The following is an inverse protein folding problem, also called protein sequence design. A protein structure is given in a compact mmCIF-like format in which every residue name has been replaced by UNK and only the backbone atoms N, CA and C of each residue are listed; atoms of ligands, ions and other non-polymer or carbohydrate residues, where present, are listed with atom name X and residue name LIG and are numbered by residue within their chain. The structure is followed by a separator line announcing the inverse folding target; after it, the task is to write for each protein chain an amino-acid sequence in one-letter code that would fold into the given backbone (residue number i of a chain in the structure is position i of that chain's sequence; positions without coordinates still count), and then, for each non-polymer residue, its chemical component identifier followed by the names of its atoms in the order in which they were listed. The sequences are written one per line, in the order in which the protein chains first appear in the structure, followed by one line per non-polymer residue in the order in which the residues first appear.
data_IF_816761269748
#
_entry.id   IF_816761269748
#
_cell.length_a   1.000
_cell.length_b   1.000
_cell.length_c   1.000
_cell.angle_alpha   90.00
_cell.angle_beta   90.00
_cell.angle_gamma   90.00
#
_symmetry.space_group_name_H-M   'P 1'
#
loop_
_entity.id
_entity.type
_entity.pdbx_description
1 polymer ?
#
# COMPACT_ATOMS: atom_id res chain seq x y z
N UNK A 1 -39.04 -4.25 -16.78
CA UNK A 1 -37.38 -5.25 -17.09
C UNK A 1 -36.83 -4.19 -17.51
N UNK A 2 -35.63 -3.79 -16.27
CA UNK A 2 -34.94 -2.61 -16.88
C UNK A 2 -33.42 -2.71 -15.99
N UNK A 3 -33.49 -3.42 -14.88
CA UNK A 3 -32.59 -3.43 -13.85
C UNK A 3 -31.07 -4.13 -14.07
N UNK A 4 -31.44 -5.22 -15.46
CA UNK A 4 -30.80 -6.21 -15.50
C UNK A 4 -29.76 -6.39 -17.09
N UNK A 5 -28.76 -6.66 -16.94
CA UNK A 5 -28.43 -6.58 -18.34
C UNK A 5 -29.11 -7.87 -19.18
N UNK A 6 -29.13 -7.19 -20.52
CA UNK A 6 -30.02 -8.34 -21.52
C UNK A 6 -29.18 -9.67 -21.25
N UNK A 7 -30.29 -11.06 -20.93
CA UNK A 7 -29.61 -12.39 -20.94
C UNK A 7 -28.66 -12.50 -21.68
N UNK A 8 -27.55 -13.47 -21.40
CA UNK A 8 -26.62 -13.69 -22.27
C UNK A 8 -25.95 -14.74 -21.75
N UNK A 9 -25.37 -15.85 -22.57
CA UNK A 9 -24.97 -17.28 -22.44
C UNK A 9 -23.55 -16.94 -21.81
N UNK A 10 -23.50 -17.38 -20.21
CA UNK A 10 -22.05 -17.57 -19.40
C UNK A 10 -20.92 -17.88 -20.88
N UNK A 11 -19.92 -16.70 -20.38
CA UNK A 11 -18.82 -16.86 -20.93
C UNK A 11 -18.58 -16.05 -22.56
N UNK A 12 -19.64 -15.75 -23.19
CA UNK A 12 -19.92 -15.24 -24.49
C UNK A 12 -19.43 -13.85 -24.37
N UNK A 13 -18.41 -13.62 -25.56
CA UNK A 13 -17.96 -12.15 -25.78
C UNK A 13 -18.59 -10.77 -25.67
N UNK A 14 -18.37 -10.30 -24.84
CA UNK A 14 -19.36 -8.62 -24.89
C UNK A 14 -19.43 -8.45 -26.17
N UNK A 15 -20.73 -7.78 -25.93
CA UNK A 15 -20.87 -6.92 -27.25
C UNK A 15 -20.41 -5.25 -28.02
N UNK A 16 -20.48 -5.31 -28.87
CA UNK A 16 -19.90 -4.13 -29.25
C UNK A 16 -20.76 -2.58 -28.62
N UNK A 17 -21.88 -3.13 -28.93
CA UNK A 17 -22.51 -1.97 -27.29
C UNK A 17 -22.41 -1.91 -26.04
N UNK A 18 -21.83 -3.08 -25.10
CA UNK A 18 -21.63 -2.83 -24.01
C UNK A 18 -19.91 -2.91 -24.09
N UNK A 19 -19.05 -2.62 -24.86
CA UNK A 19 -17.91 -1.92 -25.15
C UNK A 19 -17.68 -0.54 -25.18
N UNK A 20 -18.97 -0.37 -26.34
CA UNK A 20 -18.58 1.47 -26.61
C UNK A 20 -19.07 2.09 -25.63
N UNK A 21 -20.66 1.37 -24.82
CA UNK A 21 -21.35 1.91 -23.09
C UNK A 21 -19.85 1.66 -22.23
N UNK A 22 -19.06 0.90 -21.52
CA UNK A 22 -18.43 0.63 -20.90
C UNK A 22 -17.07 1.96 -21.09
N UNK A 23 -16.43 2.33 -22.24
CA UNK A 23 -15.93 3.11 -22.67
C UNK A 23 -16.15 4.82 -21.93
N UNK A 24 -17.30 4.49 -22.82
CA UNK A 24 -18.41 6.34 -23.03
C UNK A 24 -17.88 6.67 -21.42
N UNK A 25 -18.59 5.66 -20.21
CA UNK A 25 -18.56 5.80 -19.28
C UNK A 25 -17.34 6.02 -18.33
N UNK A 26 -16.59 5.27 -18.91
CA UNK A 26 -14.82 5.97 -18.84
C UNK A 26 -14.63 7.44 -18.76
N UNK A 27 -15.07 7.80 -19.92
CA UNK A 27 -14.54 8.91 -20.70
C UNK A 27 -15.63 10.10 -20.16
N UNK A 28 -16.57 9.33 -19.84
CA UNK A 28 -17.73 10.47 -19.07
C UNK A 28 -17.18 10.82 -18.04
N UNK A 29 -16.48 9.76 -16.54
CA UNK A 29 -16.21 10.25 -15.57
C UNK A 29 -15.14 10.93 -15.42
N UNK A 30 -14.00 11.02 -16.38
CA UNK A 30 -12.82 11.21 -16.48
C UNK A 30 -12.70 12.86 -17.00
N UNK A 31 -14.13 13.46 -17.94
CA UNK A 31 -14.68 14.51 -18.14
C UNK A 31 -15.08 15.48 -17.33
N UNK A 32 -16.28 14.91 -16.15
CA UNK A 32 -16.74 15.17 -15.73
C UNK A 32 -15.51 15.79 -13.82
N UNK A 33 -15.31 14.55 -14.02
CA UNK A 33 -14.57 14.13 -12.73
C UNK A 33 -12.84 14.46 -12.48
N UNK A 34 -12.54 14.45 -13.46
CA UNK A 34 -11.03 14.73 -13.68
C UNK A 34 -9.89 13.91 -12.85
N UNK A 35 -10.60 12.90 -12.34
CA UNK A 35 -9.55 12.18 -11.03
C UNK A 35 -7.94 12.11 -11.48
N UNK A 36 -7.69 11.78 -10.57
CA UNK A 36 -6.06 11.82 -10.35
C UNK A 36 -5.66 10.37 -10.52
N UNK A 37 -6.68 9.53 -10.22
CA UNK A 37 -6.64 8.15 -10.22
C UNK A 37 -7.22 7.28 -10.24
N UNK A 38 -7.91 6.40 -11.51
CA UNK A 38 -9.12 5.83 -12.15
C UNK A 38 -8.50 4.35 -11.64
N UNK A 39 -9.44 3.69 -10.96
CA UNK A 39 -8.69 2.27 -10.50
C UNK A 39 -10.35 1.36 -10.87
N UNK A 40 -9.13 0.11 -11.39
CA UNK A 40 -10.28 -1.03 -12.28
C UNK A 40 -9.80 -2.26 -11.44
N UNK A 41 -10.95 -2.99 -11.03
CA UNK A 41 -11.48 -4.39 -10.64
C UNK A 41 -11.08 -5.33 -11.37
N UNK A 42 -11.26 -6.67 -11.29
CA UNK A 42 -11.38 -7.53 -11.97
C UNK A 42 -11.95 -7.71 -13.21
N UNK A 43 -11.63 -8.12 -14.69
CA UNK A 43 -12.10 -8.07 -15.65
C UNK A 43 -11.81 -7.09 -17.04
N UNK A 44 -11.08 -6.45 -16.49
CA UNK A 44 -10.07 -5.48 -17.49
C UNK A 44 -9.49 -6.20 -18.66
N UNK A 45 -8.74 -6.95 -17.83
CA UNK A 45 -8.12 -8.18 -19.21
C UNK A 45 -8.75 -9.14 -19.53
N UNK A 46 -9.73 -9.65 -18.58
CA UNK A 46 -11.21 -10.94 -19.33
C UNK A 46 -11.99 -10.33 -20.01
N UNK A 47 -12.79 -9.42 -19.82
CA UNK A 47 -13.83 -9.02 -20.33
C UNK A 47 -13.58 -7.87 -21.56
N UNK A 48 -13.09 -6.88 -20.98
CA UNK A 48 -12.51 -5.90 -21.96
C UNK A 48 -11.53 -6.60 -23.02
N UNK A 49 -11.72 -5.76 -24.31
CA UNK A 49 -11.35 -6.33 -25.30
C UNK A 49 -9.89 -5.48 -25.81
N UNK A 50 -8.85 -5.76 -26.34
CA UNK A 50 -7.67 -5.19 -25.99
C UNK A 50 -7.40 -3.89 -26.91
N UNK A 51 -8.34 -3.99 -27.96
CA UNK A 51 -8.37 -2.65 -28.33
C UNK A 51 -9.13 -1.28 -28.16
N UNK A 52 -10.45 -1.60 -26.61
CA UNK A 52 -10.98 -0.74 -25.82
C UNK A 52 -9.99 -0.54 -24.78
N UNK A 53 -9.21 -1.49 -24.24
CA UNK A 53 -8.67 -1.05 -22.98
C UNK A 53 -7.27 -0.19 -23.79
N UNK A 54 -6.86 -0.45 -24.85
CA UNK A 54 -5.63 0.92 -25.30
C UNK A 54 -6.48 2.05 -25.59
N UNK A 55 -7.44 2.25 -25.85
CA UNK A 55 -8.85 3.61 -26.42
C UNK A 55 -8.54 4.02 -25.23
N UNK A 56 -9.34 3.32 -23.91
CA UNK A 56 -9.62 3.93 -22.64
C UNK A 56 -8.05 4.65 -21.87
N UNK A 57 -6.62 3.88 -21.74
CA UNK A 57 -5.62 4.53 -22.11
C UNK A 57 -4.95 5.53 -22.53
N UNK A 58 -5.29 5.80 -23.61
CA UNK A 58 -4.98 6.83 -24.72
C UNK A 58 -5.81 7.67 -24.44
N UNK A 59 -7.23 7.88 -24.37
CA UNK A 59 -8.01 8.80 -24.12
C UNK A 59 -7.78 9.47 -22.76
N UNK A 60 -7.70 8.60 -21.68
CA UNK A 60 -7.72 9.85 -20.19
C UNK A 60 -5.74 10.13 -20.29
N UNK A 61 -4.78 9.48 -21.16
CA UNK A 61 -3.47 9.79 -20.92
C UNK A 61 -3.18 11.25 -21.85
N UNK A 62 -4.07 11.18 -22.85
CA UNK A 62 -4.49 12.14 -23.79
C UNK A 62 -4.56 13.66 -23.02
N UNK A 63 -6.04 13.39 -22.83
CA UNK A 63 -6.74 14.02 -21.61
C UNK A 63 -5.80 14.45 -20.80
N UNK A 64 -4.80 14.07 -19.71
CA UNK A 64 -4.26 14.38 -18.93
C UNK A 64 -2.94 15.20 -19.48
N UNK A 65 -2.26 14.92 -20.54
CA UNK A 65 -0.88 15.81 -21.22
C UNK A 65 -1.55 17.06 -21.83
N UNK A 66 -2.66 17.09 -22.40
CA UNK A 66 -3.44 18.47 -22.75
C UNK A 66 -4.08 19.23 -22.02
N UNK A 67 -4.31 18.71 -20.40
CA UNK A 67 -4.28 19.30 -19.22
C UNK A 67 -3.05 19.71 -18.39
N UNK A 68 -1.93 18.90 -18.85
CA UNK A 68 -0.88 19.41 -17.98
C UNK A 68 -1.37 18.92 -16.57
N UNK A 69 -1.69 17.71 -16.47
CA UNK A 69 -2.05 16.60 -15.31
C UNK A 69 -1.17 15.20 -15.33
N UNK A 70 -0.43 15.17 -14.03
CA UNK A 70 -0.40 13.25 -13.68
C UNK A 70 -1.14 12.39 -13.32
N UNK A 71 -1.46 11.44 -13.91
CA UNK A 71 -2.59 10.75 -13.62
C UNK A 71 -2.13 9.29 -13.80
N UNK A 72 -2.71 8.70 -12.83
CA UNK A 72 -2.51 6.99 -12.54
C UNK A 72 -4.28 6.21 -13.01
N UNK A 73 -3.55 5.31 -13.85
CA UNK A 73 -4.35 3.82 -14.02
C UNK A 73 -4.24 2.86 -13.06
N UNK A 74 -4.90 2.46 -12.19
CA UNK A 74 -4.79 1.51 -11.15
C UNK A 74 -5.83 0.19 -11.69
N UNK A 75 -4.78 -1.25 -11.87
CA UNK A 75 -5.48 -2.16 -12.27
C UNK A 75 -5.18 -3.62 -11.83
N UNK A 76 -6.12 -5.35 -12.02
CA UNK A 76 -5.18 -6.11 -10.85
C UNK A 76 -4.37 -7.12 -11.95
N UNK A 77 -3.81 -6.20 -12.79
CA UNK A 77 -3.93 -7.10 -14.05
C UNK A 77 -2.16 -7.47 -14.63
N UNK A 78 -1.18 -8.12 -14.17
CA UNK A 78 -0.08 -8.23 -14.43
C UNK A 78 0.44 -8.12 -15.97
N UNK A 79 -0.48 -8.97 -16.82
CA UNK A 79 -0.01 -8.72 -18.44
C UNK A 79 -0.23 -7.30 -18.68
N UNK A 80 -0.95 -6.46 -18.29
CA UNK A 80 -1.17 -5.16 -18.92
C UNK A 80 -0.39 -4.54 -18.05
N UNK A 81 0.34 -4.57 -16.64
CA UNK A 81 1.04 -3.94 -16.09
C UNK A 81 2.41 -3.80 -16.37
N UNK A 82 3.09 -4.64 -17.23
CA UNK A 82 4.47 -4.64 -17.71
C UNK A 82 4.45 -3.97 -19.10
N UNK A 83 3.22 -3.27 -19.83
CA UNK A 83 3.48 -2.49 -20.48
C UNK A 83 2.77 -0.55 -19.81
N UNK A 84 2.11 -1.15 -18.69
CA UNK A 84 1.25 0.62 -18.89
C UNK A 84 0.25 0.24 -17.17
N UNK A 85 0.19 1.35 -16.33
CA UNK A 85 -0.84 1.14 -14.80
C UNK A 85 -0.11 0.81 -14.09
N UNK A 86 -0.33 1.08 -12.86
CA UNK A 86 -0.41 0.61 -11.53
C UNK A 86 -0.50 -0.98 -11.35
N UNK A 87 -0.01 -1.80 -11.14
CA UNK A 87 -0.96 -3.19 -10.75
C UNK A 87 -1.09 -2.92 -8.93
N UNK A 88 -2.30 -3.86 -8.98
CA UNK A 88 -3.00 -3.54 -7.68
C UNK A 88 -3.57 -4.97 -7.11
N UNK A 89 -3.04 -5.16 -6.17
CA UNK A 89 -2.78 -6.60 -5.11
C UNK A 89 -4.25 -6.20 -3.92
N UNK A 90 -5.25 -7.25 -4.75
CA UNK A 90 -6.41 -7.25 -3.50
C UNK A 90 -6.07 -8.39 -2.43
N UNK A 91 -6.15 -7.47 -1.46
CA UNK A 91 -5.82 -7.28 0.29
C UNK A 91 -4.84 -8.53 -0.14
N UNK A 92 -3.45 -8.30 -0.83
CA UNK A 92 -2.08 -8.54 -1.26
C UNK A 92 -1.12 -7.78 -1.26
N UNK A 93 0.00 -7.88 -1.79
CA UNK A 93 1.12 -7.03 -1.39
C UNK A 93 2.42 -8.22 -2.36
N UNK A 94 3.00 -7.19 -2.57
CA UNK A 94 4.52 -8.41 -3.59
C UNK A 94 5.09 -8.89 -1.63
N UNK A 95 5.95 -10.14 -2.17
CA UNK A 95 6.37 -10.66 -1.50
C UNK A 95 8.11 -10.23 -1.49
N UNK A 96 8.27 -9.35 -2.17
CA UNK A 96 10.08 -8.85 -2.16
C UNK A 96 9.80 -7.56 -2.46
N UNK A 97 10.95 -6.94 -2.70
CA UNK A 97 11.06 -5.14 -2.90
C UNK A 97 11.09 -5.28 -4.23
N UNK A 98 10.21 -4.53 -5.01
CA UNK A 98 9.84 -4.26 -6.76
C UNK A 98 10.61 -3.09 -7.33
N UNK A 99 11.35 -3.01 -8.34
CA UNK A 99 11.85 -1.77 -9.08
C UNK A 99 10.55 -0.79 -9.45
N UNK A 100 9.60 -1.31 -9.18
CA UNK A 100 8.74 -0.52 -9.91
C UNK A 100 7.29 -0.45 -8.50
N UNK A 101 6.48 1.00 -8.51
CA UNK A 101 5.63 1.40 -7.60
C UNK A 101 4.00 0.16 -7.93
N UNK A 102 3.68 -0.01 -6.97
CA UNK A 102 2.47 -1.04 -7.05
C UNK A 102 1.42 -0.62 -5.84
N UNK A 103 0.03 -0.72 -6.01
CA UNK A 103 -0.95 -0.74 -5.07
C UNK A 103 -1.33 -1.82 -4.57
N UNK A 104 -2.01 -1.92 -2.72
CA UNK A 104 -2.50 -2.57 -2.35
C UNK A 104 -4.40 -1.80 -1.85
N UNK A 105 -5.20 -2.57 -2.61
CA UNK A 105 -6.61 -2.37 -2.14
C UNK A 105 -6.68 -3.13 -0.67
N UNK A 106 -7.10 -2.51 0.40
CA UNK A 106 -7.44 -3.30 1.81
C UNK A 106 -8.85 -2.70 2.64
N UNK A 107 -9.19 -3.60 3.34
CA UNK A 107 -10.42 -2.94 3.89
C UNK A 107 -9.92 -3.02 5.48
N UNK A 108 -10.06 -2.27 6.56
CA UNK A 108 -10.47 -2.54 7.94
C UNK A 108 -11.15 -3.60 8.12
N UNK A 109 -12.06 -4.17 7.76
CA UNK A 109 -13.41 -4.92 7.68
C UNK A 109 -13.48 -5.56 6.31
N UNK A 110 -15.01 -6.11 6.20
CA UNK A 110 -15.16 -6.25 4.73
C UNK A 110 -15.45 -4.89 3.79
N UNK A 111 -15.48 -5.26 2.70
CA UNK A 111 -15.48 -4.08 1.86
C UNK A 111 -17.22 -3.59 1.47
N UNK A 112 -18.25 -3.91 1.97
CA UNK A 112 -19.27 -3.06 2.13
C UNK A 112 -19.76 -3.34 3.31
N UNK A 113 -20.27 -2.49 3.98
CA UNK A 113 -21.50 -2.72 5.14
C UNK A 113 -22.25 -3.96 5.28
N UNK A 114 -21.53 -5.00 6.54
CA UNK A 114 -22.37 -5.89 6.92
C UNK A 114 -22.18 -6.34 8.24
N UNK A 115 -22.87 -7.10 8.81
CA UNK A 115 -22.36 -7.92 9.91
C UNK A 115 -21.17 -8.68 10.10
N UNK A 116 -20.03 -8.29 10.40
CA UNK A 116 -18.91 -8.49 10.59
C UNK A 116 -18.30 -9.10 12.06
N UNK A 117 -17.35 -9.96 11.87
CA UNK A 117 -17.20 -10.57 13.14
C UNK A 117 -15.13 -10.36 13.28
N UNK A 118 -15.01 -9.99 11.99
CA UNK A 118 -13.53 -9.45 11.97
C UNK A 118 -13.32 -8.10 11.65
N UNK A 119 -12.75 -7.10 12.22
CA UNK A 119 -12.04 -5.92 11.76
C UNK A 119 -10.42 -5.96 12.00
N UNK A 120 -9.39 -5.10 11.66
CA UNK A 120 -7.78 -5.08 11.82
C UNK A 120 -8.44 -4.46 12.94
N UNK A 121 -6.76 -4.16 13.73
CA UNK A 121 -6.58 -3.22 14.82
C UNK A 121 -5.95 -2.63 13.74
N UNK A 122 -5.74 -1.17 14.90
CA UNK A 122 -4.67 -0.39 14.31
C UNK A 122 -2.90 -0.68 14.65
N UNK A 123 -2.47 -1.29 15.08
CA UNK A 123 -1.15 -2.60 14.58
C UNK A 123 -1.27 -2.76 13.41
N UNK A 124 -2.27 -3.95 13.35
CA UNK A 124 -2.25 -4.49 12.04
C UNK A 124 -2.17 -3.71 10.80
N UNK A 125 -3.23 -2.50 10.83
CA UNK A 125 -3.16 -1.62 9.93
C UNK A 125 -1.52 -1.15 9.48
N UNK A 126 -0.89 -0.30 10.99
CA UNK A 126 -0.04 0.31 10.63
C UNK A 126 1.44 -1.02 10.18
N UNK A 127 1.46 -2.31 10.82
CA UNK A 127 2.24 -3.18 10.29
C UNK A 127 2.42 -3.78 8.65
N UNK A 128 0.80 -3.65 8.70
CA UNK A 128 0.65 -4.02 6.74
C UNK A 128 1.30 -2.17 5.99
N UNK A 129 0.81 -1.50 6.20
CA UNK A 129 1.21 -0.32 5.52
C UNK A 129 2.67 -0.26 5.42
N UNK A 130 3.35 -0.04 6.73
CA UNK A 130 4.73 -0.50 7.04
C UNK A 130 5.86 -1.22 5.95
N UNK A 131 5.21 -2.49 5.98
CA UNK A 131 5.47 -3.90 4.95
C UNK A 131 5.62 -3.36 3.46
N UNK A 132 3.85 -2.78 3.18
CA UNK A 132 4.20 -2.33 1.69
C UNK A 132 4.89 -1.21 1.21
N UNK A 133 4.91 -0.02 2.23
CA UNK A 133 5.66 0.81 1.68
C UNK A 133 7.34 0.62 1.61
N UNK A 134 8.25 -0.48 2.45
CA UNK A 134 9.09 -0.59 2.61
C UNK A 134 9.28 -1.89 1.30
N UNK A 135 8.38 -2.15 0.58
CA UNK A 135 8.09 -3.37 -0.56
C UNK A 135 7.83 -2.20 -2.08
N UNK A 136 8.38 -1.21 -1.87
CA UNK A 136 7.70 0.21 -2.93
C UNK A 136 6.01 0.32 -2.85
N UNK A 137 5.58 -0.15 -2.31
CA UNK A 137 4.01 0.07 -2.28
C UNK A 137 3.66 0.85 -1.82
N UNK A 138 2.29 1.41 -2.07
CA UNK A 138 1.16 1.94 -1.59
C UNK A 138 0.23 1.21 -1.36
N UNK A 139 -0.74 1.83 0.37
CA UNK A 139 -2.25 0.85 0.19
C UNK A 139 -3.21 2.21 0.14
N UNK A 140 -4.34 1.27 -0.39
CA UNK A 140 -5.84 1.90 -0.34
C UNK A 140 -6.62 1.20 0.18
N UNK A 141 -6.95 2.49 1.69
CA UNK A 141 -7.66 1.74 2.82
C UNK A 141 -8.77 2.33 2.49
N UNK A 142 -9.73 0.82 2.17
CA UNK A 142 -11.51 0.92 2.11
C UNK A 142 -12.23 1.04 3.40
N UNK A 143 -13.05 2.02 3.55
CA UNK A 143 -14.24 1.78 5.08
C UNK A 143 -15.23 1.44 4.16
N UNK A 144 -15.84 0.21 4.35
CA UNK A 144 -17.56 0.25 4.08
C UNK A 144 -18.63 1.25 4.93
N UNK A 145 -19.32 2.37 4.05
CA UNK A 145 -20.44 2.85 4.31
C UNK A 145 -21.70 2.16 5.18
N UNK A 146 -22.22 2.42 6.06
CA UNK A 146 -23.82 2.17 6.31
C UNK A 146 -24.65 2.36 5.07
N UNK A 147 -25.66 1.89 4.85
CA UNK A 147 -26.43 2.51 3.92
C UNK A 147 -27.31 3.72 3.58
N UNK A 148 -27.51 4.13 4.92
CA UNK A 148 -27.56 5.86 5.08
C UNK A 148 -26.43 7.02 4.67
N UNK A 149 -25.37 6.34 4.17
CA UNK A 149 -23.86 6.89 3.93
C UNK A 149 -22.84 7.17 5.32
N UNK A 150 -23.32 6.68 7.10
CA UNK A 150 -22.60 6.93 7.52
C UNK A 150 -21.37 5.90 7.77
N UNK A 151 -20.08 6.38 8.01
CA UNK A 151 -18.62 5.53 8.24
C UNK A 151 -19.84 4.98 9.55
N UNK A 152 -19.28 3.53 10.11
CA UNK A 152 -19.63 2.86 10.75
C UNK A 152 -18.61 3.18 11.84
N UNK A 153 -19.05 3.54 13.64
CA UNK A 153 -18.05 3.70 14.78
C UNK A 153 -16.59 3.11 14.97
N UNK A 154 -16.59 1.74 14.62
CA UNK A 154 -14.77 1.12 14.39
C UNK A 154 -14.17 1.66 13.20
N UNK A 155 -14.82 1.68 11.93
CA UNK A 155 -13.84 2.22 10.78
C UNK A 155 -13.48 3.99 11.10
N UNK A 156 -14.35 4.84 11.81
CA UNK A 156 -14.08 6.01 12.38
C UNK A 156 -13.22 5.66 13.49
N UNK A 157 -12.71 4.57 13.89
CA UNK A 157 -11.95 4.51 15.18
C UNK A 157 -10.74 4.06 14.72
N UNK A 158 -10.38 3.29 13.37
CA UNK A 158 -9.55 2.83 13.11
C UNK A 158 -8.80 3.90 12.20
N UNK A 159 -9.51 4.80 11.37
CA UNK A 159 -9.02 5.81 10.70
C UNK A 159 -8.43 7.29 11.87
N UNK A 160 -8.69 7.29 13.01
CA UNK A 160 -8.29 7.92 13.51
C UNK A 160 -6.89 7.19 14.41
N UNK A 161 -6.88 6.18 14.71
CA UNK A 161 -6.26 5.47 14.96
C UNK A 161 -4.91 5.65 14.38
N UNK A 162 -4.79 4.98 12.95
CA UNK A 162 -3.95 5.05 11.74
C UNK A 162 -3.38 6.45 11.69
N UNK A 163 -4.43 7.36 11.53
CA UNK A 163 -3.85 8.69 11.62
C UNK A 163 -3.32 9.44 12.63
N UNK A 164 -3.72 9.12 13.95
CA UNK A 164 -2.71 9.73 15.28
C UNK A 164 -1.08 9.01 15.10
N UNK A 165 -1.15 7.47 14.21
CA UNK A 165 0.11 6.81 14.45
C UNK A 165 0.74 7.35 13.68
N UNK A 166 0.50 7.74 12.27
CA UNK A 166 0.85 8.36 11.13
C UNK A 166 1.47 9.79 11.28
N UNK A 167 0.39 10.53 12.28
CA UNK A 167 0.73 11.95 12.70
C UNK A 167 2.78 12.12 13.57
N UNK A 168 3.00 10.66 14.03
CA UNK A 168 4.34 10.57 14.78
C UNK A 168 5.27 10.03 13.90
N UNK A 169 4.66 9.04 12.94
CA UNK A 169 5.54 8.05 12.67
C UNK A 169 5.46 8.55 11.33
N UNK A 170 4.62 9.28 10.34
CA UNK A 170 4.58 9.62 9.14
C UNK A 170 5.92 10.44 8.27
N UNK A 171 6.92 10.88 8.84
CA UNK A 171 8.26 11.11 8.16
C UNK A 171 8.93 10.35 7.75
N UNK A 172 8.86 8.77 8.49
CA UNK A 172 9.07 7.59 7.83
C UNK A 172 8.40 6.86 6.90
N UNK A 173 7.10 6.98 6.10
CA UNK A 173 6.51 6.69 5.39
C UNK A 173 5.89 7.79 4.51
N UNK A 174 5.58 8.99 4.56
CA UNK A 174 5.13 9.77 3.52
C UNK A 174 6.91 10.25 2.96
N UNK A 175 6.91 10.66 1.53
CA UNK A 175 7.95 11.27 0.99
C UNK A 175 9.28 10.07 0.86
N UNK A 176 9.14 8.97 1.58
CA UNK A 176 10.17 8.25 1.66
C UNK A 176 10.64 7.14 0.24
N UNK A 177 11.63 6.28 0.29
CA UNK A 177 11.71 5.18 -1.20
C UNK A 177 12.07 3.96 -0.21
N UNK A 178 11.89 2.98 -0.39
CA UNK A 178 12.58 1.97 -0.36
C UNK A 178 14.20 2.39 -0.11
N UNK A 179 14.23 1.71 1.15
CA UNK A 179 16.11 1.17 1.15
C UNK A 179 16.58 -0.16 -0.26
N UNK A 180 18.16 -0.57 0.08
CA UNK A 180 18.12 -1.17 -0.46
C UNK A 180 18.01 -2.98 -0.54
N UNK A 181 17.43 -2.87 0.86
CA UNK A 181 16.25 -4.56 1.52
C UNK A 181 15.16 -3.78 1.89
N UNK A 182 13.96 -4.52 2.16
CA UNK A 182 12.67 -3.78 2.72
C UNK A 182 12.80 -4.07 4.15
N UNK A 183 13.49 -5.29 4.54
CA UNK A 183 13.36 -5.78 5.93
C UNK A 183 14.45 -6.84 6.47
N UNK A 184 13.83 -7.42 7.67
CA UNK A 184 14.33 -8.30 8.53
C UNK A 184 13.76 -8.78 9.02
N UNK A 185 13.73 -10.07 9.88
CA UNK A 185 12.76 -10.38 10.53
C UNK A 185 12.07 -12.05 9.94
N UNK A 186 11.53 -12.65 11.59
CA UNK A 186 11.40 -14.12 10.97
C UNK A 186 9.51 -14.33 9.80
N UNK A 187 9.03 -12.93 9.97
CA UNK A 187 7.91 -13.21 9.22
C UNK A 187 7.67 -13.17 8.12
N UNK A 188 7.84 -13.60 6.97
CA UNK A 188 8.06 -13.39 5.48
C UNK A 188 6.27 -13.78 5.25
N UNK A 189 5.73 -13.44 4.19
CA UNK A 189 4.72 -13.24 3.32
C UNK A 189 4.46 -13.93 2.15
N UNK A 190 3.89 -14.59 1.60
CA UNK A 190 3.53 -14.87 0.19
C UNK A 190 3.20 -14.34 -0.72
N UNK A 191 3.08 -13.22 -0.60
CA UNK A 191 2.57 -12.69 -2.05
C UNK A 191 1.76 -12.48 -3.06
N UNK A 192 0.96 -11.99 -3.71
CA UNK A 192 -0.04 -11.92 -4.37
C UNK A 192 -1.48 -11.05 -4.04
N UNK A 193 -2.46 -11.53 -4.94
CA UNK A 193 -4.10 -11.28 -4.26
C UNK A 193 -3.95 -12.11 -2.76
N UNK A 194 -5.05 -11.64 -1.96
CA UNK A 194 -6.05 -12.50 -0.96
C UNK A 194 -4.47 -12.75 0.01
N UNK A 195 -3.12 -12.53 -0.43
CA UNK A 195 -2.34 -13.29 0.77
C UNK A 195 -2.23 -12.98 2.14
N UNK A 196 -3.30 -11.34 2.14
CA UNK A 196 -3.46 -10.74 3.78
C UNK A 196 -3.55 -12.04 4.52
N UNK A 197 -4.61 -13.25 4.03
CA UNK A 197 -4.96 -14.38 4.90
C UNK A 197 -4.73 -15.37 5.46
N UNK A 198 -2.89 -15.51 4.97
CA UNK A 198 -1.83 -16.33 5.48
C UNK A 198 -1.04 -15.66 6.19
N UNK A 199 -1.29 -14.72 5.82
CA UNK A 199 -0.30 -13.46 7.08
C UNK A 199 -0.06 -13.87 8.52
N UNK A 200 1.09 -14.00 8.92
CA UNK A 200 1.76 -13.88 10.59
C UNK A 200 1.21 -12.41 11.22
N UNK A 201 1.05 -12.31 12.28
CA UNK A 201 1.02 -10.98 13.11
C UNK A 201 2.67 -10.64 13.33
N UNK A 202 3.47 -9.50 12.95
CA UNK A 202 4.65 -9.15 13.16
C UNK A 202 4.79 -9.03 14.45
N UNK A 203 6.30 -8.69 14.86
CA UNK A 203 6.34 -9.15 16.46
C UNK A 203 8.04 -8.16 16.28
N UNK A 204 7.77 -7.78 17.42
CA UNK A 204 9.69 -6.61 17.89
C UNK A 204 10.54 -7.35 17.17
N UNK A 205 11.01 -8.54 16.41
CA UNK A 205 11.80 -9.13 15.55
C UNK A 205 11.75 -8.83 14.22
N UNK A 206 10.48 -7.93 13.81
CA UNK A 206 10.38 -7.55 12.55
C UNK A 206 10.46 -6.21 12.48
N UNK A 207 11.86 -6.34 10.99
CA UNK A 207 12.38 -4.85 10.92
C UNK A 207 11.98 -4.09 9.12
N UNK A 208 11.43 -3.22 8.96
CA UNK A 208 11.51 -2.56 7.65
C UNK A 208 12.40 -1.41 7.51
N UNK A 209 12.44 -0.80 6.09
CA UNK A 209 12.94 -0.05 5.93
C UNK A 209 12.87 0.84 5.06
N UNK A 210 12.34 2.01 5.13
CA UNK A 210 12.20 3.57 4.46
C UNK A 210 13.73 3.86 4.35
N UNK A 211 13.80 4.74 2.95
CA UNK A 211 14.83 5.98 2.90
C UNK A 211 14.11 7.12 2.73
N UNK A 212 14.67 8.34 3.37
CA UNK A 212 14.41 10.19 2.35
C UNK A 212 14.95 9.93 1.44
N UNK A 213 14.30 10.50 0.07
CA UNK A 213 14.88 11.05 -1.23
C UNK A 213 15.83 11.46 -1.66
N UNK A 214 16.17 11.99 -0.90
CA UNK A 214 18.08 12.85 -0.31
C UNK A 214 18.92 11.67 -0.09
N UNK A 215 18.64 9.94 0.32
CA UNK A 215 19.31 9.20 1.06
C UNK A 215 20.14 9.59 2.25
N UNK A 216 19.82 10.71 2.98
CA UNK A 216 20.23 11.22 4.29
C UNK A 216 20.02 10.46 5.45
N UNK A 217 18.74 9.96 5.61
CA UNK A 217 17.65 9.53 6.56
C UNK A 217 17.62 8.05 6.21
N UNK A 218 18.34 6.76 6.99
CA UNK A 218 17.17 5.90 6.99
C UNK A 218 16.44 5.35 8.27
N UNK A 219 15.46 5.38 7.66
CA UNK A 219 14.20 4.76 8.58
C UNK A 219 14.31 3.29 9.32
N UNK A 220 14.60 2.98 10.32
CA UNK A 220 14.40 1.73 11.28
C UNK A 220 12.88 1.74 11.78
N UNK A 221 11.70 0.66 11.05
CA UNK A 221 11.09 0.95 11.71
C UNK A 221 10.62 -0.95 12.25
N UNK A 222 10.40 -1.14 13.58
CA UNK A 222 10.05 -2.16 14.93
C UNK A 222 8.97 -2.10 14.41
N UNK A 223 8.00 -3.56 14.08
CA UNK A 223 7.18 -4.02 14.15
C UNK A 223 6.38 -4.24 15.08
N UNK A 224 6.97 -3.73 16.38
CA UNK A 224 6.60 -4.30 17.67
C UNK A 224 7.87 -3.80 18.76
N UNK A 225 7.18 -3.22 19.64
CA UNK A 225 8.12 -2.70 20.86
C UNK A 225 9.02 -3.81 21.19
N UNK A 226 10.81 -3.57 21.20
CA UNK A 226 11.62 -4.45 21.65
C UNK A 226 11.39 -4.67 22.90
N UNK A 227 11.52 -5.09 23.58
CA UNK A 227 12.25 -6.07 25.14
C UNK A 227 14.02 -5.86 24.90
N UNK A 228 14.32 -6.42 23.97
CA UNK A 228 15.54 -6.55 24.03
C UNK A 228 16.74 -5.53 23.05
N UNK A 229 17.67 -5.84 22.71
CA UNK A 229 18.45 -4.89 21.51
C UNK A 229 18.54 -4.89 20.75
N UNK A 230 18.00 -3.89 19.49
CA UNK A 230 17.73 -4.31 18.12
C UNK A 230 18.92 -4.53 17.38
N UNK A 231 19.05 -5.09 16.65
CA UNK A 231 20.39 -5.73 15.52
C UNK A 231 20.03 -5.12 14.28
N UNK A 232 20.71 -4.26 13.52
CA UNK A 232 20.10 -4.11 12.17
C UNK A 232 21.32 -5.20 11.30
N UNK A 233 21.19 -6.15 10.57
CA UNK A 233 22.03 -6.98 10.12
C UNK A 233 22.69 -6.06 8.95
N UNK A 234 21.51 -5.62 8.10
CA UNK A 234 21.61 -5.60 6.53
C UNK A 234 22.73 -4.44 6.55
N UNK A 235 23.18 -3.40 7.83
CA UNK A 235 23.53 -2.21 7.66
C UNK A 235 25.22 -2.61 8.11
N UNK A 236 26.01 -2.03 7.20
CA UNK A 236 27.65 -2.39 7.69
C UNK A 236 27.89 -1.17 7.86
N UNK A 237 28.82 -0.60 9.24
CA UNK A 237 28.74 0.63 9.43
C UNK A 237 30.59 0.30 10.01
N UNK A 238 31.40 1.05 9.03
CA UNK A 238 32.61 0.97 9.39
C UNK A 238 33.15 1.92 10.19
N UNK A 239 32.64 2.93 10.29
CA UNK A 239 33.16 3.98 11.38
C UNK A 239 32.20 5.18 11.38
N UNK A 240 31.14 5.20 12.08
CA UNK A 240 29.93 6.14 12.68
C UNK A 240 31.24 7.95 12.49
N UNK A 241 30.27 8.78 12.03
CA UNK A 241 30.80 10.21 12.08
C UNK A 241 30.50 10.77 13.04
N UNK A 242 31.36 11.86 13.28
CA UNK A 242 30.90 12.54 14.89
C UNK A 242 29.83 12.91 15.34
N UNK A 243 29.35 13.28 14.39
CA UNK A 243 27.63 13.91 14.30
C UNK A 243 26.86 13.13 14.07
N UNK A 244 26.89 11.84 13.70
CA UNK A 244 25.81 10.25 13.54
C UNK A 244 25.67 10.24 14.82
N UNK A 245 23.61 10.40 14.56
CA UNK A 245 22.45 10.05 15.81
C UNK A 245 21.86 9.84 15.21
N UNK A 246 21.11 8.79 16.41
CA UNK A 246 19.71 7.89 16.15
C UNK A 246 18.79 8.27 16.95
N UNK A 247 17.69 8.46 16.43
CA UNK A 247 16.46 9.47 17.32
C UNK A 247 14.99 8.01 16.50
N UNK A 248 14.56 8.51 18.01
CA UNK A 248 12.90 7.33 18.11
C UNK A 248 12.39 8.56 17.78
N UNK A 249 11.39 8.67 16.83
CA UNK A 249 10.85 9.83 16.30
C UNK A 249 9.01 10.15 17.56
N UNK A 250 9.37 9.46 18.64
CA UNK A 250 8.05 9.99 19.71
C UNK A 250 9.31 10.22 20.76
N UNK A 251 10.44 10.01 21.03
CA UNK A 251 11.06 9.95 22.16
C UNK A 251 12.85 10.89 21.94
N UNK A 252 12.92 11.22 20.80
CA UNK A 252 14.16 11.85 20.58
C UNK A 252 15.63 10.76 20.88
N UNK A 253 17.03 11.18 21.28
CA UNK A 253 17.88 10.41 21.08
C UNK A 253 17.96 9.19 21.37
N UNK A 254 18.27 8.02 20.68
CA UNK A 254 18.50 6.73 21.35
C UNK A 254 20.14 6.27 21.21
N UNK A 255 20.49 5.47 22.27
CA UNK A 255 22.17 5.23 22.32
C UNK A 255 22.22 3.86 21.51
N UNK A 256 23.43 3.99 21.20
CA UNK A 256 23.46 2.85 20.12
C UNK A 256 25.30 2.35 20.21
N UNK A 257 25.21 1.23 19.73
CA UNK A 257 26.97 0.80 19.53
C UNK A 257 26.92 0.45 18.18
N UNK A 258 28.05 -0.18 17.03
CA UNK A 258 28.60 -0.81 16.42
C UNK A 258 29.30 -1.95 16.93
N UNK A 259 28.82 -3.41 16.46
CA UNK A 259 29.40 -4.46 17.10
C UNK A 259 30.64 -4.97 16.08
N UNK A 260 31.22 -6.02 16.82
CA UNK A 260 32.55 -6.51 15.95
C UNK A 260 32.33 -6.66 14.56
N UNK A 261 30.86 -7.09 14.08
CA UNK A 261 30.75 -7.47 12.56
C UNK A 261 30.49 -6.12 12.02
N UNK A 262 30.61 -4.73 12.38
CA UNK A 262 29.83 -3.77 12.04
C UNK A 262 29.10 -3.68 12.07
N UNK A 263 28.34 -3.97 12.57
CA UNK A 263 26.45 -4.22 12.78
C UNK A 263 25.92 -3.35 13.24
N UNK A 264 24.94 -1.98 13.30
CA UNK A 264 24.31 -1.63 14.18
C UNK A 264 23.48 -2.16 15.42
N UNK A 265 24.02 -2.08 16.78
CA UNK A 265 23.19 -2.42 17.74
C UNK A 265 22.09 -0.90 18.46
N UNK A 266 21.19 -0.88 18.41
CA UNK A 266 20.06 0.05 19.13
C UNK A 266 19.99 -0.52 20.47
N UNK A 267 20.08 -0.10 21.53
CA UNK A 267 19.10 0.07 22.56
C UNK A 267 17.96 0.56 22.69
N UNK A 268 16.95 0.30 22.92
CA UNK A 268 15.10 0.75 22.76
C UNK A 268 15.06 1.84 23.95
N UNK A 269 14.43 2.98 24.11
CA UNK A 269 14.07 3.35 24.98
C UNK A 269 13.10 2.71 26.09
N UNK A 270 12.99 2.65 27.09
CA UNK A 270 12.21 1.87 28.15
C UNK A 270 10.88 2.65 27.41
N UNK A 271 9.71 1.25 27.11
CA UNK A 271 8.00 1.62 26.83
C UNK A 271 7.43 2.53 27.37
N UNK A 272 6.98 3.63 26.66
CA UNK A 272 5.76 4.57 27.13
C UNK A 272 4.82 3.84 27.29
N UNK A 273 3.90 4.35 27.85
CA UNK A 273 2.48 4.21 27.73
C UNK A 273 1.74 5.07 26.48
N UNK A 274 1.64 5.18 25.14
CA UNK A 274 1.09 6.46 24.30
C UNK A 274 0.90 5.66 23.27
#
# INVERSE_FOLDING_TARGET
AGLYCRPRQPGSPPTKQYMNKWLGMVNEVVDKYQPDLTWFDFGLSSVIAPEYQRRMFADYYNWAAAHGREVGVAHKHRNIHQYTGILDFERGREDRLTPYPWLTDTSVGPWFHQKSSRFKTVNELADVLVDIVSKNGCMLLNVGPQADGAIPDQGKQLLRGIGAWLKINGEAIYNTRPWKVFGEGPTGNTGGGFSENKDKPYTSQDIRFTQSKDGKTLYVIVLGWPQDEVMVRSMKVDAAAVDAHIELLSGGRVTYRINEQKQLVIQPPAQRDG
#
